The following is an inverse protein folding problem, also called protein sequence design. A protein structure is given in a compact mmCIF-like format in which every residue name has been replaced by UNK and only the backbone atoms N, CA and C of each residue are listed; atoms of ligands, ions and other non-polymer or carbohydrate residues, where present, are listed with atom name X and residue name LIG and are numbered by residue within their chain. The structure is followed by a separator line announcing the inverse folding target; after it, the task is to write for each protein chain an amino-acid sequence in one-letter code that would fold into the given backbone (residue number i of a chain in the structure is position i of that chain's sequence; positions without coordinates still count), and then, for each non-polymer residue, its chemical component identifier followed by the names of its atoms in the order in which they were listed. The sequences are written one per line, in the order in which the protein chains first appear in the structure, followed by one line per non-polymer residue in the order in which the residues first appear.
data_IF_330558906519
#
_entry.id   IF_330558906519
#
_cell.length_a   1.000
_cell.length_b   1.000
_cell.length_c   1.000
_cell.angle_alpha   90.00
_cell.angle_beta   90.00
_cell.angle_gamma   90.00
#
_symmetry.space_group_name_H-M   'P 1'
#
loop_
_entity.id
_entity.type
_entity.pdbx_description
1 polymer ?
#
# COMPACT_ATOMS: atom_id res chain seq x y z
N UNK A 1 -22.95 15.41 23.01
CA UNK A 1 -21.88 15.89 22.55
C UNK A 1 -20.76 15.15 22.40
N UNK A 2 -20.44 14.55 21.62
CA UNK A 2 -19.08 13.61 21.47
C UNK A 2 -17.81 14.88 21.91
N UNK A 3 -17.19 14.80 23.06
CA UNK A 3 -16.20 15.12 23.68
C UNK A 3 -15.07 13.79 22.83
N UNK A 4 -14.15 14.91 21.66
CA UNK A 4 -13.11 13.97 21.27
C UNK A 4 -13.66 13.97 19.70
N UNK A 5 -13.21 15.27 18.87
CA UNK A 5 -13.20 15.74 18.02
C UNK A 5 -11.74 14.79 17.29
N UNK A 6 -11.76 13.75 17.20
CA UNK A 6 -10.17 13.72 16.59
C UNK A 6 -9.85 13.39 15.26
N UNK A 7 -8.50 13.98 14.51
CA UNK A 7 -8.35 13.17 13.54
C UNK A 7 -8.68 12.12 12.89
N UNK A 8 -8.22 11.23 13.96
CA UNK A 8 -8.52 9.76 13.38
C UNK A 8 -9.61 9.55 12.86
N UNK A 9 -10.59 9.80 14.03
CA UNK A 9 -12.39 9.68 13.78
C UNK A 9 -12.87 10.28 12.17
N UNK A 10 -12.23 11.65 11.86
CA UNK A 10 -12.44 12.59 10.41
C UNK A 10 -12.13 11.48 9.45
N UNK A 11 -10.69 11.24 9.21
CA UNK A 11 -9.86 10.24 8.42
C UNK A 11 -10.55 8.71 8.10
N UNK A 12 -11.24 7.97 9.46
CA UNK A 12 -11.52 7.08 9.33
C UNK A 12 -13.29 6.86 8.51
N UNK A 13 -13.90 8.25 8.94
CA UNK A 13 -14.83 8.41 7.79
C UNK A 13 -14.33 8.84 6.55
N UNK A 14 -13.65 9.76 6.03
CA UNK A 14 -13.16 10.31 4.88
C UNK A 14 -12.99 9.38 3.90
N UNK A 15 -12.10 8.59 4.61
CA UNK A 15 -11.53 7.01 3.94
C UNK A 15 -12.96 6.04 3.19
N UNK A 16 -13.66 5.77 4.75
CA UNK A 16 -15.00 4.98 4.11
C UNK A 16 -15.78 5.92 3.06
N UNK A 17 -15.76 7.04 3.15
CA UNK A 17 -17.19 7.61 2.20
C UNK A 17 -16.42 7.99 0.94
N UNK A 18 -14.78 7.89 0.43
CA UNK A 18 -13.88 7.84 -0.42
C UNK A 18 -14.05 6.58 -1.29
N UNK A 19 -13.95 5.51 -0.56
CA UNK A 19 -13.89 3.86 -1.05
C UNK A 19 -15.18 3.78 -1.54
N UNK A 20 -16.34 4.43 -1.12
CA UNK A 20 -17.89 4.24 -1.53
C UNK A 20 -18.57 5.11 -2.77
N UNK A 21 -17.60 6.16 -3.05
CA UNK A 21 -17.96 6.86 -4.39
C UNK A 21 -18.98 7.87 -3.75
N UNK A 22 -18.40 7.94 -2.42
CA UNK A 22 -19.28 9.41 -1.43
C UNK A 22 -18.78 10.94 -1.83
N UNK A 23 -17.96 11.36 -2.99
CA UNK A 23 -17.59 12.21 -3.07
C UNK A 23 -17.71 13.62 -2.53
N UNK A 24 -19.06 13.98 -2.63
CA UNK A 24 -19.42 15.20 -2.18
C UNK A 24 -19.14 15.01 -0.50
N UNK A 25 -19.86 13.69 0.25
CA UNK A 25 -19.78 13.81 1.64
C UNK A 25 -18.30 13.95 1.92
N UNK A 26 -17.50 13.36 1.23
CA UNK A 26 -16.38 13.49 1.55
C UNK A 26 -15.04 14.55 1.87
N UNK A 27 -15.67 15.62 0.61
CA UNK A 27 -15.20 17.05 1.06
C UNK A 27 -15.74 17.81 2.04
N UNK A 28 -17.35 17.16 2.33
CA UNK A 28 -17.89 17.70 3.16
C UNK A 28 -17.44 17.45 4.68
N UNK A 29 -17.18 16.52 4.91
CA UNK A 29 -16.58 16.22 5.68
C UNK A 29 -14.79 16.39 6.30
N UNK A 30 -13.98 16.42 5.20
CA UNK A 30 -13.04 17.60 5.24
C UNK A 30 -13.20 18.73 5.53
N UNK A 31 -14.39 19.23 4.70
CA UNK A 31 -14.65 21.18 5.48
C UNK A 31 -14.94 21.09 6.77
N UNK A 32 -15.69 20.25 7.58
CA UNK A 32 -15.74 19.88 8.76
C UNK A 32 -14.36 20.00 9.64
N UNK A 33 -13.49 19.37 9.26
CA UNK A 33 -12.33 19.19 9.70
C UNK A 33 -11.78 20.16 9.95
N UNK A 34 -11.67 20.93 8.74
CA UNK A 34 -11.23 22.24 8.91
C UNK A 34 -11.70 23.31 9.94
N UNK A 35 -13.08 23.53 9.77
CA UNK A 35 -14.19 24.20 10.60
C UNK A 35 -13.91 24.15 11.76
N UNK A 36 -13.20 22.69 12.47
CA UNK A 36 -12.74 22.58 13.44
C UNK A 36 -11.38 22.79 14.40
N UNK A 37 -10.42 23.46 12.79
CA UNK A 37 -9.04 23.62 13.13
C UNK A 37 -8.13 22.45 13.47
N UNK A 38 -8.76 21.62 12.85
CA UNK A 38 -7.95 20.14 13.21
C UNK A 38 -7.37 19.99 11.81
N UNK A 39 -5.80 19.68 11.91
CA UNK A 39 -4.53 19.91 11.28
C UNK A 39 -5.02 18.81 10.37
N UNK A 40 -5.33 18.64 8.87
CA UNK A 40 -5.27 17.63 8.29
C UNK A 40 -3.81 16.96 7.77
N UNK A 41 -3.93 15.55 7.76
CA UNK A 41 -2.30 14.68 7.47
C UNK A 41 -2.21 14.39 6.56
N UNK A 42 -1.27 13.20 6.07
CA UNK A 42 -1.08 12.53 4.96
C UNK A 42 -2.45 11.86 4.64
N UNK A 43 -3.16 10.97 5.90
CA UNK A 43 -4.30 10.29 5.51
C UNK A 43 -5.42 10.66 4.66
N UNK A 44 -5.67 12.07 5.48
CA UNK A 44 -6.57 13.25 4.65
C UNK A 44 -6.47 13.12 3.64
N UNK A 45 -5.18 13.58 2.55
CA UNK A 45 -4.70 13.82 1.65
C UNK A 45 -5.36 12.30 0.76
N UNK A 46 -5.16 11.21 0.91
CA UNK A 46 -4.77 10.08 0.63
C UNK A 46 -6.61 9.99 0.56
N UNK A 47 -7.25 10.10 1.37
CA UNK A 47 -8.63 10.09 1.36
C UNK A 47 -9.55 10.76 0.11
N UNK A 48 -8.99 11.99 0.35
CA UNK A 48 -9.71 12.87 -0.49
C UNK A 48 -9.15 12.72 -2.15
N UNK A 49 -8.34 12.08 -2.65
CA UNK A 49 -7.93 12.02 -3.58
C UNK A 49 -8.03 10.40 -4.27
N UNK A 50 -8.83 9.60 -3.15
CA UNK A 50 -9.16 8.27 -3.54
C UNK A 50 -10.82 8.72 -4.04
N UNK A 51 -11.51 9.36 -2.87
CA UNK A 51 -12.72 9.46 -3.73
C UNK A 51 -13.07 10.28 -4.93
N UNK A 52 -11.73 11.28 -5.23
CA UNK A 52 -11.82 11.83 -6.72
C UNK A 52 -11.77 10.79 -7.28
N UNK A 53 -10.47 9.45 -7.20
CA UNK A 53 -10.41 8.39 -8.22
C UNK A 53 -11.77 7.98 -8.67
N UNK A 54 -12.36 7.32 -7.59
CA UNK A 54 -13.59 6.34 -7.82
C UNK A 54 -14.91 7.18 -8.28
N UNK A 55 -14.74 8.51 -8.26
CA UNK A 55 -15.81 9.18 -9.11
C UNK A 55 -16.01 9.42 -10.55
N UNK A 56 -14.34 9.86 -10.97
CA UNK A 56 -14.05 10.38 -12.27
C UNK A 56 -13.80 9.24 -13.36
N UNK A 57 -13.66 8.19 -13.25
CA UNK A 57 -13.07 7.10 -14.32
C UNK A 57 -12.66 7.28 -15.23
N UNK A 58 -11.14 7.66 -15.58
CA UNK A 58 -10.23 7.99 -16.30
C UNK A 58 -10.23 9.55 -16.63
N UNK A 59 -10.79 10.28 -15.56
CA UNK A 59 -10.69 12.07 -16.19
C UNK A 59 -9.54 12.41 -15.67
N UNK A 60 -8.34 11.98 -14.97
CA UNK A 60 -7.25 12.19 -14.74
C UNK A 60 -7.05 14.12 -14.32
N UNK A 61 -7.45 14.52 -15.43
CA UNK A 61 -6.68 16.07 -15.21
C UNK A 61 -8.07 16.48 -13.74
N UNK A 62 -8.84 15.87 -13.45
CA UNK A 62 -9.74 16.24 -11.92
C UNK A 62 -8.81 15.74 -10.89
N UNK A 63 -8.51 14.76 -11.06
CA UNK A 63 -7.66 14.13 -9.74
C UNK A 63 -6.35 15.02 -10.02
N UNK A 64 -5.77 15.75 -10.55
CA UNK A 64 -4.04 16.44 -10.37
C UNK A 64 -4.94 17.86 -9.98
N UNK A 65 -5.62 18.43 -10.29
CA UNK A 65 -6.13 19.61 -9.70
C UNK A 65 -6.72 19.30 -8.29
N UNK A 66 -7.19 18.10 -7.50
CA UNK A 66 -7.13 18.32 -6.26
C UNK A 66 -6.27 18.03 -5.87
N UNK A 67 -5.12 17.14 -6.11
CA UNK A 67 -3.54 17.14 -6.00
C UNK A 67 -3.04 18.25 -6.04
N UNK A 68 -2.58 19.39 -6.69
CA UNK A 68 -2.32 20.80 -7.03
C UNK A 68 -2.98 20.90 -5.15
N UNK A 69 -4.28 21.21 -5.43
CA UNK A 69 -5.07 21.86 -4.41
C UNK A 69 -4.67 21.36 -3.03
N UNK A 70 -4.58 20.28 -2.48
CA UNK A 70 -3.67 19.62 -1.63
C UNK A 70 -2.94 19.79 -1.02
N UNK A 71 -1.80 20.03 -2.22
CA UNK A 71 -0.39 20.49 -2.26
C UNK A 71 -0.06 21.66 -1.88
N UNK A 72 -0.94 22.51 -2.40
CA UNK A 72 -0.81 24.14 -2.00
C UNK A 72 -1.10 24.33 -0.24
N UNK A 73 -1.99 23.59 0.36
CA UNK A 73 -2.82 23.26 1.31
C UNK A 73 -1.07 22.96 2.50
N UNK A 74 -0.38 22.51 1.54
CA UNK A 74 0.96 21.93 2.34
C UNK A 74 0.49 20.78 2.42
N UNK A 75 -0.13 19.68 2.50
CA UNK A 75 -0.78 18.41 2.37
C UNK A 75 0.37 17.57 1.42
N UNK A 76 0.96 16.58 2.16
CA UNK A 76 2.00 15.40 1.48
C UNK A 76 1.08 14.37 1.89
N UNK A 77 1.53 13.12 0.41
CA UNK A 77 0.74 11.76 0.57
C UNK A 77 2.27 11.37 1.47
N UNK A 78 2.02 10.75 2.31
CA UNK A 78 3.35 9.89 3.57
C UNK A 78 3.46 8.63 2.68
N UNK A 79 4.92 8.60 2.07
CA UNK A 79 5.07 6.87 1.00
C UNK A 79 4.76 6.55 1.42
N UNK A 80 4.29 5.06 0.75
CA UNK A 80 3.75 4.18 1.38
C UNK A 80 5.52 3.26 1.62
N UNK A 81 5.94 2.89 2.65
CA UNK A 81 6.76 2.26 3.30
C UNK A 81 6.23 0.88 4.12
N UNK A 82 7.10 0.24 4.20
CA UNK A 82 6.68 -1.88 4.62
C UNK A 82 8.34 -1.48 5.78
N UNK A 83 8.04 -2.61 7.10
CA UNK A 83 8.94 -2.46 8.07
C UNK A 83 8.97 -4.39 7.76
N UNK A 84 9.98 -4.76 8.39
CA UNK A 84 10.55 -6.03 8.77
C UNK A 84 11.34 -6.08 9.81
N UNK A 85 10.96 -7.00 10.66
CA UNK A 85 12.22 -6.84 11.95
C UNK A 85 12.93 -8.39 11.35
N UNK A 86 14.32 -8.35 11.97
CA UNK A 86 15.24 -9.37 11.38
C UNK A 86 16.20 -9.04 12.36
N UNK A 87 16.60 -10.17 13.37
CA UNK A 87 17.61 -10.44 14.18
C UNK A 87 17.22 -9.18 14.94
N UNK A 88 16.46 -8.86 15.37
CA UNK A 88 15.99 -7.58 16.66
C UNK A 88 15.92 -6.38 15.73
N UNK A 89 16.72 -5.69 14.90
CA UNK A 89 16.23 -4.90 13.77
C UNK A 89 15.23 -4.72 13.13
N UNK A 90 14.70 -3.25 13.15
CA UNK A 90 13.60 -3.11 12.27
C UNK A 90 13.88 -2.30 10.93
N UNK A 91 13.99 -3.06 9.61
CA UNK A 91 14.40 -2.52 8.30
C UNK A 91 13.54 -1.81 7.51
N UNK A 92 13.22 -0.79 6.96
CA UNK A 92 12.27 0.43 6.45
C UNK A 92 12.76 0.15 5.10
N UNK A 93 11.15 -0.57 4.09
CA UNK A 93 11.38 -0.13 2.33
C UNK A 93 10.43 0.46 1.63
N UNK A 94 10.83 1.36 1.06
CA UNK A 94 10.06 2.36 -0.29
C UNK A 94 9.85 1.59 -1.28
N UNK A 95 8.76 2.07 -1.70
CA UNK A 95 8.84 1.75 -3.55
C UNK A 95 10.09 2.07 -4.03
N UNK A 96 10.94 1.64 -5.22
CA UNK A 96 12.31 1.88 -5.54
C UNK A 96 13.55 1.34 -4.44
N UNK A 97 13.05 0.99 -3.43
CA UNK A 97 14.55 1.17 -2.59
C UNK A 97 15.61 0.66 -2.56
N UNK A 98 16.56 1.54 -3.26
CA UNK A 98 18.39 1.28 -3.76
C UNK A 98 19.38 1.73 -2.15
N UNK A 99 18.55 1.63 -1.14
CA UNK A 99 19.51 2.96 0.19
C UNK A 99 20.25 1.83 0.77
N UNK A 100 20.01 0.48 0.90
CA UNK A 100 20.64 -0.77 1.40
C UNK A 100 22.00 -1.01 0.67
N UNK A 101 22.98 -1.63 1.75
CA UNK A 101 24.21 -2.27 0.65
C UNK A 101 24.13 -3.56 0.26
N UNK A 102 22.85 -4.30 0.29
CA UNK A 102 22.59 -5.33 -0.08
C UNK A 102 21.33 -5.04 -1.13
N UNK A 103 20.96 -4.02 -1.69
CA UNK A 103 19.82 -3.35 -2.32
C UNK A 103 19.94 -4.89 -3.88
N UNK A 104 21.30 -4.55 -4.47
CA UNK A 104 21.45 -5.32 -5.33
C UNK A 104 21.46 -6.96 -5.34
N UNK A 105 21.46 -7.50 -4.23
CA UNK A 105 21.06 -9.31 -3.96
C UNK A 105 19.55 -8.98 -4.04
N UNK A 106 18.83 -7.73 -3.62
CA UNK A 106 17.23 -7.74 -2.86
C UNK A 106 16.80 -7.62 -4.18
N UNK A 107 17.22 -6.77 -5.15
CA UNK A 107 16.79 -6.88 -6.84
C UNK A 107 16.44 -8.35 -7.27
N UNK A 108 17.81 -8.77 -7.50
CA UNK A 108 18.08 -9.99 -7.67
C UNK A 108 17.23 -11.37 -7.67
N UNK A 109 17.06 -11.13 -6.36
CA UNK A 109 16.23 -12.15 -5.71
C UNK A 109 14.97 -11.71 -6.35
N UNK A 110 14.78 -10.89 -5.85
CA UNK A 110 13.32 -9.78 -6.68
C UNK A 110 12.76 -10.56 -7.90
N UNK A 111 13.64 -10.38 -8.84
CA UNK A 111 13.65 -10.34 -10.43
C UNK A 111 13.59 -12.28 -10.69
N UNK A 112 15.08 -12.81 -10.04
CA UNK A 112 13.93 -14.56 -9.71
C UNK A 112 12.46 -14.71 -9.21
N UNK A 113 12.42 -14.06 -8.46
CA UNK A 113 11.10 -14.91 -7.37
C UNK A 113 9.65 -14.56 -8.28
N UNK A 114 9.83 -13.12 -8.81
CA UNK A 114 8.91 -12.44 -9.76
C UNK A 114 8.40 -13.35 -11.23
N UNK A 115 9.39 -13.90 -11.29
CA UNK A 115 10.00 -15.39 -12.71
C UNK A 115 8.78 -16.31 -12.74
N UNK A 116 9.47 -17.12 -11.20
CA UNK A 116 8.96 -17.96 -10.40
C UNK A 116 7.27 -17.97 -10.27
N UNK A 117 6.87 -16.57 -9.68
CA UNK A 117 5.66 -16.78 -9.76
C UNK A 117 4.56 -16.32 -10.98
N UNK A 118 5.16 -15.79 -12.29
CA UNK A 118 4.70 -15.77 -13.42
C UNK A 118 4.80 -17.28 -14.12
N UNK A 119 5.43 -17.98 -13.78
CA UNK A 119 4.95 -19.98 -13.82
C UNK A 119 3.99 -20.42 -13.48
N UNK A 120 4.20 -20.06 -12.43
CA UNK A 120 2.74 -20.40 -11.25
C UNK A 120 1.45 -19.66 -11.76
N UNK A 121 1.15 -18.84 -12.59
CA UNK A 121 -0.09 -17.95 -12.97
C UNK A 121 -0.14 -16.37 -12.25
N UNK A 122 0.68 -15.87 -11.44
CA UNK A 122 0.95 -14.85 -11.19
C UNK A 122 1.28 -13.30 -12.11
N UNK A 123 0.26 -12.85 -12.26
CA UNK A 123 0.52 -11.48 -13.32
C UNK A 123 0.00 -10.24 -12.39
N UNK A 124 1.33 -8.89 -13.01
CA UNK A 124 0.51 -7.56 -12.35
C UNK A 124 -0.39 -7.30 -12.92
N UNK A 125 -1.18 -6.54 -12.05
CA UNK A 125 -2.51 -5.88 -12.23
C UNK A 125 -2.48 -4.54 -12.42
N UNK A 126 -1.59 -3.93 -13.26
CA UNK A 126 -1.58 -2.53 -14.00
C UNK A 126 -2.17 -1.71 -13.73
N UNK A 127 -3.98 -2.53 -13.39
CA UNK A 127 -5.14 -1.50 -13.17
C UNK A 127 -4.83 -0.94 -11.84
N UNK A 128 -3.69 -1.22 -10.76
CA UNK A 128 -3.51 -0.73 -9.40
C UNK A 128 -2.77 0.58 -9.17
N UNK A 129 -2.14 0.84 -10.86
CA UNK A 129 -1.40 1.96 -10.88
C UNK A 129 -2.37 2.92 -11.44
N UNK A 130 -2.89 3.75 -10.27
CA UNK A 130 -3.56 5.17 -10.79
C UNK A 130 -2.54 6.17 -11.58
N UNK A 131 -1.08 6.30 -11.97
CA UNK A 131 -0.60 6.63 -12.28
C UNK A 131 -0.94 6.97 -14.04
N UNK A 132 -1.31 7.62 -14.76
CA UNK A 132 -0.89 8.19 -16.00
C UNK A 132 0.38 7.80 -16.52
N UNK A 133 0.93 6.98 -17.12
CA UNK A 133 2.08 6.25 -17.20
C UNK A 133 2.61 5.30 -17.91
N UNK A 134 3.38 5.18 -18.64
CA UNK A 134 3.58 4.00 -19.72
C UNK A 134 3.38 3.15 -19.07
N UNK A 135 2.52 1.56 -19.50
CA UNK A 135 2.47 0.35 -18.92
C UNK A 135 3.87 -0.74 -18.42
N UNK A 136 5.03 -0.22 -19.07
CA UNK A 136 6.06 -0.58 -18.55
C UNK A 136 6.79 0.37 -17.20
N UNK A 137 6.55 1.26 -17.09
CA UNK A 137 6.72 2.00 -15.82
C UNK A 137 5.69 1.42 -14.56
N UNK A 138 4.60 1.19 -15.15
CA UNK A 138 3.25 1.04 -13.91
C UNK A 138 4.23 -0.56 -13.47
N UNK A 139 4.24 -1.55 -14.42
CA UNK A 139 5.07 -3.13 -14.58
C UNK A 139 6.42 -2.66 -13.11
N UNK A 140 6.95 -1.79 -13.45
CA UNK A 140 8.21 -1.68 -12.74
C UNK A 140 7.96 -1.35 -11.44
N UNK A 141 6.59 -0.25 -11.37
CA UNK A 141 6.13 0.51 -9.63
C UNK A 141 5.96 -0.59 -9.18
N UNK A 142 4.99 -1.57 -9.56
CA UNK A 142 3.84 -2.53 -9.27
C UNK A 142 5.23 -3.46 -8.69
N UNK A 143 6.13 -3.93 -9.18
CA UNK A 143 7.39 -4.65 -9.49
C UNK A 143 8.18 -4.61 -7.91
N UNK A 144 8.22 -3.61 -7.36
CA UNK A 144 9.39 -2.97 -6.49
C UNK A 144 8.55 -2.52 -5.61
N UNK A 145 7.40 -2.90 -5.33
CA UNK A 145 6.60 -2.15 -4.16
C UNK A 145 7.27 -2.82 -2.92
N UNK A 146 7.33 -1.81 -1.76
CA UNK A 146 8.10 -2.08 -0.79
C UNK A 146 7.50 -3.35 0.08
N UNK A 147 6.53 -3.79 0.22
CA UNK A 147 5.95 -5.24 0.19
C UNK A 147 7.03 -6.26 0.03
N UNK A 148 7.59 -6.14 -1.39
CA UNK A 148 7.89 -7.59 -2.17
C UNK A 148 9.19 -7.36 -1.63
N UNK A 149 9.86 -6.28 -1.51
CA UNK A 149 10.93 -5.43 -1.12
C UNK A 149 11.49 -6.46 0.10
N UNK A 150 9.99 -5.94 1.09
CA UNK A 150 10.39 -6.34 2.62
C UNK A 150 10.45 -7.71 2.66
N UNK A 151 9.39 -8.38 1.88
CA UNK A 151 9.41 -9.82 1.78
C UNK A 151 10.72 -10.80 1.47
N UNK A 152 11.01 -9.82 0.26
CA UNK A 152 12.44 -10.36 -0.18
C UNK A 152 13.52 -10.46 0.86
N UNK A 153 13.69 -9.64 1.45
CA UNK A 153 14.67 -9.18 2.17
C UNK A 153 14.53 -10.14 3.91
N UNK A 154 13.20 -10.74 3.92
CA UNK A 154 12.66 -11.64 4.91
C UNK A 154 13.79 -12.91 4.67
N UNK A 155 12.82 -13.30 3.35
CA UNK A 155 13.63 -14.73 2.58
C UNK A 155 14.96 -14.74 2.54
N UNK A 156 16.03 -13.95 2.44
CA UNK A 156 17.36 -13.44 2.20
C UNK A 156 17.86 -13.88 3.66
N UNK A 157 17.29 -13.63 4.83
CA UNK A 157 17.88 -13.25 5.76
C UNK A 157 17.46 -14.42 7.07
N UNK A 158 15.95 -14.71 6.65
CA UNK A 158 15.83 -15.67 7.65
C UNK A 158 15.93 -17.33 7.01
N UNK A 159 15.16 -17.98 7.56
CA UNK A 159 15.54 -19.41 7.65
C UNK A 159 14.39 -20.19 6.60
N UNK A 160 14.41 -21.29 6.03
CA UNK A 160 13.23 -21.96 5.51
C UNK A 160 12.39 -22.12 6.21
N UNK A 161 11.05 -22.03 5.91
CA UNK A 161 9.64 -21.88 7.08
C UNK A 161 9.60 -20.91 7.79
N UNK A 162 10.48 -20.07 8.02
CA UNK A 162 10.25 -18.74 9.30
C UNK A 162 8.72 -18.12 9.19
N UNK A 163 8.61 -17.73 9.65
CA UNK A 163 7.44 -16.71 9.72
C UNK A 163 7.74 -15.48 9.93
N UNK A 164 7.45 -14.76 8.50
CA UNK A 164 7.70 -13.34 7.74
C UNK A 164 6.49 -12.76 8.61
N UNK A 165 7.30 -11.55 9.54
CA UNK A 165 6.14 -10.31 9.57
C UNK A 165 6.74 -9.00 9.19
N UNK A 166 5.53 -8.57 8.41
CA UNK A 166 5.36 -7.25 7.65
C UNK A 166 4.53 -6.00 8.37
N UNK A 167 4.82 -4.75 8.80
CA UNK A 167 4.02 -3.97 9.22
C UNK A 167 4.03 -2.93 7.72
N UNK A 168 3.09 -2.13 7.19
CA UNK A 168 1.95 -1.99 6.50
C UNK A 168 1.44 -0.36 6.57
N UNK A 169 2.27 0.95 6.63
CA UNK A 169 1.81 2.38 6.91
C UNK A 169 0.30 2.72 5.38
N UNK A 170 -0.12 1.91 5.01
CA UNK A 170 -1.26 2.43 3.82
C UNK A 170 -1.20 0.61 3.25
N UNK A 171 -3.16 0.83 3.28
CA UNK A 171 -3.44 -0.96 2.70
C UNK A 171 -2.87 -1.12 1.95
N UNK A 172 -2.90 -2.45 1.76
CA UNK A 172 -2.01 -3.17 0.83
C UNK A 172 -3.26 -3.52 -0.44
N UNK A 173 -2.20 -3.32 -1.41
CA UNK A 173 -2.84 -3.29 -2.67
C UNK A 173 -3.43 -4.81 -3.25
N UNK A 174 -4.25 -4.80 -3.91
CA UNK A 174 -4.16 -6.18 -4.60
C UNK A 174 -3.61 -6.76 -5.08
N UNK A 175 -2.04 -6.54 -6.07
CA UNK A 175 -1.17 -6.82 -6.63
C UNK A 175 -0.46 -7.41 -5.80
N UNK A 176 0.18 -6.54 -4.51
CA UNK A 176 0.47 -6.91 -3.56
C UNK A 176 -0.03 -8.42 -2.85
N UNK A 177 -1.20 -7.89 -2.63
CA UNK A 177 -1.94 -9.35 -1.78
C UNK A 177 -1.81 -10.48 -2.47
N UNK A 178 -2.07 -10.71 -4.09
CA UNK A 178 -1.77 -11.67 -4.50
C UNK A 178 -0.42 -12.23 -4.63
N UNK A 179 0.71 -11.45 -5.03
CA UNK A 179 1.88 -11.83 -4.76
C UNK A 179 2.03 -12.68 -3.57
N UNK A 180 2.00 -11.84 -2.65
CA UNK A 180 2.42 -12.30 -1.25
C UNK A 180 1.61 -13.64 -0.82
N UNK A 181 0.26 -13.76 -1.42
CA UNK A 181 -0.24 -15.07 -1.22
C UNK A 181 0.89 -16.48 -2.09
N UNK A 182 0.48 -15.83 -3.38
CA UNK A 182 1.81 -16.46 -4.39
C UNK A 182 3.09 -17.42 -3.64
N UNK A 183 4.01 -16.18 -3.00
CA UNK A 183 5.09 -16.11 -2.36
C UNK A 183 4.76 -17.30 -1.58
N UNK A 184 3.32 -17.01 -0.84
CA UNK A 184 3.53 -18.26 1.07
C UNK A 184 3.30 -19.64 0.28
N UNK A 185 3.41 -19.82 -1.02
CA UNK A 185 2.97 -21.34 -1.74
C UNK A 185 4.18 -21.57 -2.11
N UNK A 186 5.24 -21.07 -2.52
CA UNK A 186 6.30 -21.60 -3.20
C UNK A 186 7.66 -21.10 -2.17
N UNK A 187 7.41 -20.55 -1.80
CA UNK A 187 8.79 -20.66 -0.58
C UNK A 187 7.95 -21.54 1.08
N UNK A 188 7.48 -22.21 1.00
CA UNK A 188 6.52 -22.50 2.31
C UNK A 188 6.83 -21.61 3.42
N UNK A 189 7.14 -20.20 3.31
CA UNK A 189 6.83 -19.36 4.19
C UNK A 189 5.80 -19.04 4.84
N UNK A 190 5.00 -18.76 6.43
CA UNK A 190 3.90 -18.22 6.35
C UNK A 190 4.52 -16.72 6.57
N UNK A 191 3.57 -15.69 5.81
CA UNK A 191 3.63 -14.68 5.53
C UNK A 191 2.27 -13.72 6.53
N UNK A 192 3.00 -12.74 7.74
CA UNK A 192 2.16 -12.65 8.12
C UNK A 192 2.13 -10.52 8.33
N UNK A 193 1.11 -10.34 7.26
CA UNK A 193 1.19 -8.43 6.89
C UNK A 193 0.24 -8.09 7.72
N UNK A 194 0.19 -6.89 8.25
CA UNK A 194 -0.36 -6.04 9.04
C UNK A 194 -0.37 -4.24 8.30
N UNK A 195 -1.67 -4.06 8.04
CA UNK A 195 -1.73 -2.56 7.50
C UNK A 195 -2.45 -1.94 8.34
N UNK A 196 -2.89 -0.76 7.62
CA UNK A 196 -3.70 0.15 8.61
C UNK A 196 -5.32 -0.26 9.02
N UNK A 197 -5.51 -1.22 8.16
CA UNK A 197 -6.86 -1.76 8.02
C UNK A 197 -7.26 -2.99 9.10
N UNK A 198 -6.04 -4.08 8.66
CA UNK A 198 -6.24 -5.35 9.03
C UNK A 198 -5.17 -5.95 9.35
N UNK A 199 -5.68 -7.59 9.88
CA UNK A 199 -4.06 -8.24 9.66
C UNK A 199 -4.35 -8.88 9.09
N UNK A 200 -3.26 -9.37 7.65
CA UNK A 200 -3.58 -10.99 6.71
C UNK A 200 -2.21 -11.76 7.16
N UNK A 201 -2.95 -13.57 7.07
CA UNK A 201 -1.81 -14.31 7.38
C UNK A 201 -2.25 -15.20 5.51
N UNK A 202 -0.77 -15.42 5.54
CA UNK A 202 -1.24 -15.71 4.22
C UNK A 202 -0.26 -17.26 4.26
N UNK A 203 -0.99 -18.50 3.94
CA UNK A 203 -0.22 -19.25 4.26
C UNK A 203 -0.72 -20.47 3.06
N UNK A 204 0.01 -21.23 2.41
CA UNK A 204 -0.09 -22.29 1.14
C UNK A 204 -0.68 -21.77 0.30
N UNK A 205 -0.69 -20.22 0.15
CA UNK A 205 -1.41 -19.64 -1.34
C UNK A 205 -3.17 -19.50 -0.96
N UNK A 206 -3.41 -18.89 0.25
CA UNK A 206 -4.13 -18.80 0.85
C UNK A 206 -4.61 -17.69 1.68
N UNK A 207 -5.36 -16.70 1.69
CA UNK A 207 -5.37 -15.99 2.78
C UNK A 207 -6.31 -15.57 4.06
N UNK A 208 -6.23 -15.24 5.05
CA UNK A 208 -7.08 -15.75 6.05
C UNK A 208 -8.25 -15.08 5.93
N UNK A 209 -8.02 -13.85 4.84
CA UNK A 209 -9.44 -12.96 5.03
C UNK A 209 -9.91 -13.11 3.35
N UNK A 210 -10.18 -14.57 2.59
CA UNK A 210 -10.79 -14.43 1.70
C UNK A 210 -10.84 -13.71 0.49
N UNK A 211 -9.18 -12.91 0.21
CA UNK A 211 -9.14 -12.92 -1.08
C UNK A 211 -9.96 -11.05 -1.04
N UNK A 212 -9.84 -10.42 -0.08
CA UNK A 212 -10.34 -8.98 0.66
C UNK A 212 -9.36 -8.42 0.78
N UNK A 213 -8.58 -7.37 0.39
CA UNK A 213 -6.99 -6.46 0.26
C UNK A 213 -7.78 -5.19 0.89
#
# INVERSE_FOLDING_TARGET
MMKGKDRVVFNAIISRLAMNGHVRATFGVFGQLEKYEIQPDGNTFVGLLCGTLVKVSHRWDEVEKVRLTLNEKGMQKLPGCSWVEVDGVVHEFLVGDTSYPMSAKIYEKLESLLKELREVGYSLTIEFVFFDIEEKEKEYFLGCHSQKLAVVFSLINTGTNDIIRIVKNICVCGDCHEAIKIISKVTWNEIIVRDNNRFYCFREGSCSYGDYW
#
